data_IF_535349610566
#
_entry.id   IF_535349610566
#
_cell.length_a   1.000
_cell.length_b   1.000
_cell.length_c   1.000
_cell.angle_alpha   90.00
_cell.angle_beta   90.00
_cell.angle_gamma   90.00
#
_symmetry.space_group_name_H-M   'P 1'
#
loop_
_entity.id
_entity.type
_entity.pdbx_description
1 polymer ?
#
# COMPACT_ATOMS: atom_id res chain seq x y z
N UNK A 1 18.37 -13.57 -18.67
CA UNK A 1 17.70 -12.12 -17.95
C UNK A 1 16.28 -12.85 -17.08
N UNK A 2 16.89 -12.55 -15.91
CA UNK A 2 15.76 -12.87 -14.91
C UNK A 2 14.57 -12.00 -14.97
N UNK A 3 13.53 -12.86 -15.35
CA UNK A 3 12.14 -12.21 -15.28
C UNK A 3 11.77 -11.62 -14.08
N UNK A 4 10.77 -10.49 -14.13
CA UNK A 4 10.55 -11.02 -13.18
C UNK A 4 8.95 -12.30 -12.94
N UNK A 5 9.10 -12.63 -11.16
CA UNK A 5 8.62 -13.54 -10.84
C UNK A 5 7.33 -13.78 -11.20
N UNK A 6 6.68 -12.35 -10.73
CA UNK A 6 5.16 -11.90 -10.71
C UNK A 6 4.50 -11.02 -12.28
N UNK A 7 3.28 -11.60 -12.48
CA UNK A 7 2.31 -10.71 -13.56
C UNK A 7 2.27 -9.04 -13.10
N UNK A 8 2.20 -8.27 -13.88
CA UNK A 8 2.19 -6.83 -14.10
C UNK A 8 0.60 -6.85 -14.64
N UNK A 9 -0.45 -6.98 -13.78
CA UNK A 9 -1.80 -6.83 -14.05
C UNK A 9 -2.06 -5.58 -13.91
N UNK A 10 -1.78 -5.01 -13.51
CA UNK A 10 -2.10 -3.11 -13.12
C UNK A 10 -1.57 -2.64 -14.00
N UNK A 11 -0.82 -3.32 -14.93
CA UNK A 11 -0.15 -2.56 -16.22
C UNK A 11 1.02 -1.31 -15.95
N UNK A 12 1.47 -1.24 -14.48
CA UNK A 12 2.76 -0.30 -14.43
C UNK A 12 3.41 -0.27 -15.01
N UNK A 13 4.14 0.75 -15.29
CA UNK A 13 5.90 1.78 -15.86
C UNK A 13 6.58 1.02 -15.62
N UNK A 14 7.59 0.60 -16.06
CA UNK A 14 8.81 0.01 -15.51
C UNK A 14 9.43 1.47 -14.37
N UNK A 15 9.50 2.42 -14.47
CA UNK A 15 9.35 3.58 -13.76
C UNK A 15 8.42 3.34 -12.02
N UNK A 16 7.19 3.59 -12.25
CA UNK A 16 6.37 2.40 -11.64
C UNK A 16 6.90 1.63 -10.58
N UNK A 17 7.32 0.41 -11.15
CA UNK A 17 7.68 -0.41 -10.88
C UNK A 17 8.69 -0.94 -9.62
N UNK A 18 9.76 0.14 -10.25
CA UNK A 18 10.96 0.23 -9.63
C UNK A 18 10.83 1.07 -8.96
N UNK A 19 9.82 2.50 -8.22
CA UNK A 19 9.71 3.28 -6.61
C UNK A 19 8.79 1.93 -6.30
N UNK A 20 7.87 1.45 -6.88
CA UNK A 20 6.88 0.64 -5.76
C UNK A 20 8.32 -0.41 -4.99
N UNK A 21 8.93 -1.08 -5.82
CA UNK A 21 10.27 -2.05 -5.23
C UNK A 21 10.85 -1.34 -4.34
N UNK A 22 11.34 -0.09 -5.08
CA UNK A 22 11.81 0.71 -3.79
C UNK A 22 11.59 1.56 -2.59
N UNK A 23 10.23 1.79 -2.21
CA UNK A 23 9.18 1.70 -1.03
C UNK A 23 9.33 0.40 -0.57
N UNK A 24 9.18 -0.73 -0.72
CA UNK A 24 8.84 -1.78 0.04
C UNK A 24 10.46 -2.27 0.88
N UNK A 25 11.78 -1.88 -0.24
CA UNK A 25 12.89 -2.34 0.50
C UNK A 25 12.97 -1.13 1.63
N UNK A 26 12.71 0.21 1.32
CA UNK A 26 13.29 0.94 2.33
C UNK A 26 11.84 0.78 3.35
N UNK A 27 10.65 0.29 3.47
CA UNK A 27 9.96 -0.21 4.52
C UNK A 27 10.45 -1.20 5.29
N UNK A 28 11.40 -2.52 4.84
CA UNK A 28 12.38 -3.17 5.41
C UNK A 28 13.40 -2.84 5.78
N UNK A 29 14.09 -1.59 5.25
CA UNK A 29 15.07 -1.22 6.19
C UNK A 29 14.86 0.17 7.17
N UNK A 30 13.09 -0.05 7.80
CA UNK A 30 12.49 0.71 8.38
C UNK A 30 13.18 2.32 8.19
N UNK A 31 13.27 2.61 6.98
CA UNK A 31 13.24 4.01 6.57
C UNK A 31 12.29 4.75 6.14
N UNK A 32 11.29 4.23 7.12
CA UNK A 32 9.56 5.28 6.88
C UNK A 32 9.56 6.01 6.29
N UNK A 33 9.97 7.09 6.84
CA UNK A 33 9.72 8.45 6.30
C UNK A 33 10.19 8.75 4.23
N UNK A 34 11.03 7.89 4.11
CA UNK A 34 11.46 7.96 2.37
C UNK A 34 10.64 7.15 1.72
N UNK A 35 10.13 6.08 2.66
CA UNK A 35 9.19 5.07 1.91
C UNK A 35 7.75 6.08 1.97
N UNK A 36 7.29 6.61 2.44
CA UNK A 36 6.10 7.49 2.55
C UNK A 36 6.09 8.53 2.10
N UNK A 37 7.09 9.26 1.78
CA UNK A 37 7.12 10.38 0.87
C UNK A 37 6.91 9.90 -0.83
N UNK A 38 7.97 8.51 -0.74
CA UNK A 38 8.18 7.85 -2.42
C UNK A 38 6.57 7.54 -2.57
N UNK A 39 5.84 6.87 -1.62
CA UNK A 39 4.16 6.38 -2.16
C UNK A 39 4.05 7.20 -2.33
N UNK A 40 3.43 8.76 -1.39
CA UNK A 40 2.82 9.80 -1.32
C UNK A 40 2.80 9.71 -2.74
N UNK A 41 4.16 10.33 -3.50
CA UNK A 41 4.20 10.73 -4.60
C UNK A 41 4.09 10.07 -5.53
N UNK A 42 4.10 8.85 -5.68
CA UNK A 42 3.26 7.93 -6.72
C UNK A 42 2.06 8.31 -6.72
N UNK A 43 1.08 8.16 -5.09
CA UNK A 43 -0.52 8.30 -5.14
C UNK A 43 -0.79 9.35 -5.72
N UNK A 44 0.18 10.31 -6.08
CA UNK A 44 -0.54 11.86 -6.03
C UNK A 44 -0.45 11.76 -7.83
N UNK A 45 0.31 11.06 -8.22
CA UNK A 45 0.46 10.72 -9.50
C UNK A 45 -0.70 9.92 -10.43
N UNK A 46 -0.71 8.61 -9.37
CA UNK A 46 -1.72 7.56 -9.92
C UNK A 46 -2.81 7.27 -8.57
N UNK A 47 -4.04 8.35 -8.16
CA UNK A 47 -4.60 8.14 -7.04
C UNK A 47 -5.25 6.78 -6.85
N UNK A 48 -5.41 6.13 -8.01
CA UNK A 48 -6.39 4.56 -8.12
C UNK A 48 -5.89 3.70 -8.44
N UNK A 49 -3.80 4.02 -8.11
CA UNK A 49 -3.03 2.96 -8.00
C UNK A 49 -3.23 1.78 -7.05
N UNK A 50 -3.69 0.86 -7.10
CA UNK A 50 -4.36 -0.15 -6.15
C UNK A 50 -3.09 -0.69 -5.69
N UNK A 51 -1.75 -0.88 -6.46
CA UNK A 51 -0.87 -1.42 -5.48
C UNK A 51 0.21 -0.26 -4.71
N UNK A 52 0.22 0.73 -5.26
CA UNK A 52 0.44 1.86 -4.22
C UNK A 52 -0.80 2.03 -2.82
N UNK A 53 -1.52 2.19 -3.05
CA UNK A 53 -2.71 2.40 -1.93
C UNK A 53 -2.96 1.01 -1.09
N UNK A 54 -2.10 -0.21 -1.19
CA UNK A 54 -2.05 -1.55 -0.67
C UNK A 54 -0.77 -0.80 0.19
N UNK A 55 0.23 -0.66 -0.49
CA UNK A 55 1.88 -0.66 0.24
C UNK A 55 1.64 0.27 1.46
N UNK A 56 0.65 1.80 1.03
CA UNK A 56 0.64 2.58 1.92
C UNK A 56 -0.08 2.48 3.19
N UNK A 57 -1.34 1.54 2.56
CA UNK A 57 -2.09 1.12 3.68
C UNK A 57 -1.38 0.22 4.57
N UNK A 58 -0.54 -1.26 4.39
CA UNK A 58 -0.05 -1.73 4.94
C UNK A 58 1.43 -0.96 5.49
N UNK A 59 2.25 -0.39 5.53
CA UNK A 59 3.20 0.35 6.10
C UNK A 59 2.45 1.27 7.19
N UNK A 60 1.39 2.29 7.15
CA UNK A 60 0.87 3.04 7.86
C UNK A 60 -0.23 1.82 9.09
N UNK A 61 -0.54 0.92 8.73
CA UNK A 61 -1.03 -0.29 9.86
C UNK A 61 0.22 -0.78 10.70
N UNK A 62 1.02 -1.69 9.38
CA UNK A 62 2.00 -2.22 10.34
C UNK A 62 3.22 -1.95 11.24
N UNK A 63 3.85 -0.71 10.34
CA UNK A 63 4.91 -0.43 10.97
C UNK A 63 4.93 1.12 11.95
N UNK A 64 3.86 2.20 11.67
CA UNK A 64 3.19 3.40 11.85
C UNK A 64 2.28 2.84 13.51
N UNK A 65 1.56 1.87 13.28
CA UNK A 65 0.21 2.24 13.86
C UNK A 65 -0.61 2.83 13.99
N UNK A 66 -0.68 3.79 12.57
CA UNK A 66 -1.84 4.90 11.93
C UNK A 66 -2.80 3.95 11.80
N UNK A 67 -3.50 3.62 12.46
CA UNK A 67 -4.86 2.52 12.11
C UNK A 67 -5.73 2.90 11.21
N UNK A 68 -6.12 4.57 11.54
CA UNK A 68 -7.00 5.28 11.05
C UNK A 68 -6.45 5.73 9.45
N UNK A 69 -5.12 6.02 9.33
CA UNK A 69 -4.86 6.29 8.23
C UNK A 69 -5.13 4.78 7.07
N UNK A 70 -4.01 3.54 8.00
CA UNK A 70 -4.19 2.30 6.96
C UNK A 70 -5.54 1.89 6.54
N UNK A 71 -6.93 2.16 7.72
CA UNK A 71 -8.30 2.04 6.96
C UNK A 71 -8.87 3.01 6.20
N UNK A 72 -8.11 4.22 6.12
CA UNK A 72 -8.61 4.83 5.23
C UNK A 72 -8.24 4.24 3.50
N UNK A 73 -7.10 3.92 2.90
CA UNK A 73 -6.30 3.70 2.47
C UNK A 73 -7.06 2.36 1.54
N UNK A 74 -7.25 1.42 2.66
CA UNK A 74 -7.75 0.26 1.96
C UNK A 74 -9.09 0.43 2.25
N UNK A 75 -9.86 1.05 2.43
CA UNK A 75 -10.95 1.65 1.77
C UNK A 75 -11.26 2.16 0.49
N UNK A 76 -10.09 2.96 0.19
CA UNK A 76 -10.12 3.50 -1.28
C UNK A 76 -9.94 1.98 -2.33
N UNK A 77 -9.08 1.24 -1.73
CA UNK A 77 -8.60 -0.02 -2.86
C UNK A 77 -10.00 -0.83 -2.93
N UNK A 78 -10.84 -1.19 -1.99
CA UNK A 78 -12.44 -1.85 -1.43
C UNK A 78 -13.38 -0.59 -2.49
N UNK A 79 -13.01 0.53 -2.55
CA UNK A 79 -13.91 1.48 -3.79
C UNK A 79 -13.23 0.68 -5.16
N UNK A 80 -11.89 0.63 -5.53
CA UNK A 80 -11.70 0.48 -6.70
C UNK A 80 -11.63 -1.20 -7.26
N UNK A 81 -11.56 -2.01 -6.13
CA UNK A 81 -11.34 -3.62 -6.29
C UNK A 81 -12.28 -4.04 -5.01
N UNK A 82 -13.61 -4.01 -5.14
CA UNK A 82 -14.51 -4.38 -4.10
C UNK A 82 -13.84 -6.45 -3.54
N UNK A 83 -13.72 -6.55 -4.39
CA UNK A 83 -13.31 -8.24 -4.28
C UNK A 83 -11.96 -7.95 -3.59
N UNK A 84 -11.29 -7.35 -3.28
CA UNK A 84 -9.89 -7.86 -2.72
C UNK A 84 -10.28 -8.03 -1.34
N UNK A 85 -9.89 -9.30 -1.27
CA UNK A 85 -9.89 -9.91 -0.06
C UNK A 85 -8.79 -9.94 1.30
N UNK A 86 -7.78 -9.01 0.95
CA UNK A 86 -6.87 -8.82 1.64
C UNK A 86 -6.62 -7.55 2.03
N UNK A 87 -7.00 -6.74 1.11
CA UNK A 87 -7.43 -5.42 2.09
C UNK A 87 -8.52 -5.32 2.86
N UNK A 88 -10.20 -6.40 2.32
CA UNK A 88 -11.17 -6.39 3.62
C UNK A 88 -10.62 -6.62 4.78
N UNK A 89 -9.99 -7.81 4.96
CA UNK A 89 -9.43 -8.61 5.72
C UNK A 89 -8.50 -7.87 6.77
N UNK A 90 -7.23 -6.79 6.08
CA UNK A 90 -6.83 -5.79 6.63
C UNK A 90 -7.02 -4.50 7.07
N UNK A 91 -8.36 -4.27 6.86
CA UNK A 91 -9.11 -3.00 7.28
C UNK A 91 -9.65 -3.78 8.16
N UNK A 92 -10.70 -4.72 7.97
CA UNK A 92 -11.57 -5.39 9.26
C UNK A 92 -10.16 -5.23 10.70
N UNK A 93 -9.07 -5.53 10.52
CA UNK A 93 -8.47 -6.29 11.66
C UNK A 93 -7.83 -4.83 12.40
N UNK A 94 -7.86 -3.51 11.50
CA UNK A 94 -7.10 -2.38 11.92
C UNK A 94 -8.42 -1.69 12.57
N UNK A 95 -10.11 -2.05 12.36
CA UNK A 95 -10.94 -1.45 12.51
C UNK A 95 -10.92 -1.75 14.36
N UNK A 96 -10.86 -2.75 14.08
CA UNK A 96 -11.15 -3.54 15.42
C UNK A 96 -9.89 -2.88 16.57
N UNK A 97 -8.53 -2.50 16.21
CA UNK A 97 -7.89 -1.69 17.40
C UNK A 97 -8.50 -0.54 17.45
N UNK A 98 -9.31 -0.13 16.68
CA UNK A 98 -9.93 1.29 16.73
C UNK A 98 -10.74 1.28 17.88
N UNK A 99 -11.41 0.09 18.45
CA UNK A 99 -13.05 -0.04 18.80
C UNK A 99 -13.01 -0.45 20.01
N UNK A 100 -11.95 -0.88 20.23
CA UNK A 100 -11.49 -1.28 22.08
C UNK A 100 -11.05 0.21 22.64
N UNK A 101 -12.22 0.52 23.33
CA UNK A 101 -12.09 1.12 24.13
C UNK A 101 -11.42 0.51 26.07
#
# INVERSE_FOLDING_TARGET
>A
MSGRSWKNIYNLSDEQLNNLNEAEDLIQMMDLTKAESLLLNMNKEAPDCVPVLNVLAHMYGRHLSDFESAIKFYNLVLEIEPDNAWARDERRKYSRYLSYD
#
